data_IF_367284200342
#
_entry.id   IF_367284200342
#
_cell.length_a   1.000
_cell.length_b   1.000
_cell.length_c   1.000
_cell.angle_alpha   90.00
_cell.angle_beta   90.00
_cell.angle_gamma   90.00
#
_symmetry.space_group_name_H-M   'P 1'
#
loop_
_entity.id
_entity.type
_entity.pdbx_description
1 polymer ?
#
# COMPACT_ATOMS: atom_id res chain seq x y z
N UNK A 1 22.51 71.74 -21.26
CA UNK A 1 23.21 71.48 -21.67
C UNK A 1 21.87 69.56 -20.93
N UNK A 2 21.87 69.06 -22.27
CA UNK A 2 22.16 68.01 -22.85
C UNK A 2 22.31 66.70 -21.72
N UNK A 3 21.13 65.81 -22.43
CA UNK A 3 21.07 64.70 -23.64
C UNK A 3 20.11 63.86 -23.11
N UNK A 4 19.27 63.30 -23.64
CA UNK A 4 18.70 62.25 -24.10
C UNK A 4 18.16 61.28 -23.20
N UNK A 5 16.63 60.72 -23.61
CA UNK A 5 16.23 59.52 -22.73
C UNK A 5 14.87 59.09 -23.52
N UNK A 6 14.77 58.60 -24.55
CA UNK A 6 13.70 58.04 -25.53
C UNK A 6 13.72 56.35 -24.93
N UNK A 7 12.24 55.91 -24.75
CA UNK A 7 11.78 54.70 -25.54
C UNK A 7 10.97 53.57 -24.43
N UNK A 8 9.74 53.91 -25.27
CA UNK A 8 8.91 52.94 -25.27
C UNK A 8 8.15 51.95 -23.75
N UNK A 9 6.70 52.24 -24.03
CA UNK A 9 5.45 51.31 -24.06
C UNK A 9 5.81 50.07 -24.51
N UNK A 10 6.22 49.16 -23.69
CA UNK A 10 6.41 47.68 -24.09
C UNK A 10 4.83 46.65 -23.78
N UNK A 11 3.85 46.69 -24.34
CA UNK A 11 2.55 46.21 -24.50
C UNK A 11 3.10 44.99 -24.73
N UNK A 12 3.47 43.79 -23.36
CA UNK A 12 3.31 42.99 -22.98
C UNK A 12 1.61 41.81 -23.51
N UNK A 13 1.87 41.32 -25.08
CA UNK A 13 0.63 40.60 -25.27
C UNK A 13 0.60 39.19 -24.78
N UNK A 14 -0.76 39.48 -24.62
CA UNK A 14 -1.57 38.53 -23.91
C UNK A 14 -1.21 37.01 -24.69
N UNK A 15 -0.43 35.90 -24.67
CA UNK A 15 -0.48 34.91 -25.99
C UNK A 15 -1.63 33.80 -24.85
N UNK A 16 -2.20 34.20 -25.69
CA UNK A 16 -4.05 33.16 -25.41
C UNK A 16 -4.17 32.63 -26.83
N UNK A 17 -4.07 31.36 -26.73
CA UNK A 17 -4.66 30.55 -27.68
C UNK A 17 -3.80 29.15 -27.81
N UNK A 18 -4.74 28.02 -27.28
CA UNK A 18 -4.51 26.90 -28.31
C UNK A 18 -5.82 26.26 -27.92
N UNK A 19 -6.64 25.96 -28.48
CA UNK A 19 -7.26 25.11 -29.02
C UNK A 19 -8.99 24.36 -28.09
N UNK A 20 -9.65 25.51 -27.51
CA UNK A 20 -11.01 24.89 -26.86
C UNK A 20 -12.08 25.15 -28.06
N UNK A 21 -12.33 24.46 -28.69
CA UNK A 21 -13.24 24.23 -29.71
C UNK A 21 -14.29 24.36 -28.52
N UNK A 22 -15.09 25.39 -28.83
CA UNK A 22 -16.29 25.65 -27.75
C UNK A 22 -17.59 24.71 -28.18
N UNK A 23 -17.07 23.54 -27.92
CA UNK A 23 -18.03 22.62 -27.98
C UNK A 23 -19.28 22.59 -26.83
N UNK A 24 -20.75 22.67 -27.76
CA UNK A 24 -21.46 23.19 -26.71
C UNK A 24 -21.68 21.68 -26.17
N UNK A 25 -21.86 21.42 -24.80
CA UNK A 25 -22.00 20.76 -23.70
C UNK A 25 -23.10 21.18 -23.22
N UNK A 26 -24.08 19.82 -23.02
CA UNK A 26 -25.38 19.88 -22.96
C UNK A 26 -25.23 18.71 -21.61
N UNK A 27 -26.03 19.70 -20.17
CA UNK A 27 -25.85 18.31 -19.28
C UNK A 27 -27.20 17.11 -19.78
N UNK A 28 -26.79 16.01 -19.96
CA UNK A 28 -28.18 14.82 -20.12
C UNK A 28 -28.03 13.67 -19.80
N UNK A 29 -29.18 12.88 -18.79
CA UNK A 29 -29.05 12.30 -18.23
C UNK A 29 -28.76 10.93 -19.04
N UNK A 30 -28.45 9.54 -19.13
CA UNK A 30 -28.46 8.56 -19.26
C UNK A 30 -28.12 7.53 -18.54
N UNK A 31 -29.14 6.62 -18.95
CA UNK A 31 -28.74 5.27 -17.80
C UNK A 31 -27.57 5.04 -17.73
N UNK A 32 -26.65 4.29 -16.95
CA UNK A 32 -25.41 3.39 -17.18
C UNK A 32 -25.60 2.22 -17.49
N UNK A 33 -26.50 1.60 -17.16
CA UNK A 33 -26.48 0.33 -18.04
C UNK A 33 -26.97 0.15 -19.40
N UNK A 34 -27.08 1.35 -20.31
CA UNK A 34 -27.19 1.43 -22.09
C UNK A 34 -26.13 1.44 -22.51
N UNK A 35 -24.51 1.73 -21.28
CA UNK A 35 -23.68 1.77 -22.04
C UNK A 35 -23.03 0.83 -21.21
N UNK A 36 -23.70 -0.26 -20.92
CA UNK A 36 -22.55 -1.49 -20.60
C UNK A 36 -22.63 -2.52 -21.47
N UNK A 37 -21.89 -3.54 -21.29
CA UNK A 37 -21.15 -4.68 -22.25
C UNK A 37 -23.23 -5.34 -21.72
N UNK A 38 -23.49 -5.68 -23.44
CA UNK A 38 -24.90 -6.89 -23.34
C UNK A 38 -24.80 -8.02 -22.78
N UNK A 39 -23.22 -8.47 -22.60
CA UNK A 39 -22.34 -10.12 -22.27
C UNK A 39 -22.17 -10.06 -20.68
N UNK A 40 -21.06 -8.65 -20.86
CA UNK A 40 -20.40 -9.28 -19.07
C UNK A 40 -20.89 -8.18 -18.10
N UNK A 41 -21.59 -7.26 -18.56
CA UNK A 41 -22.42 -6.24 -18.12
C UNK A 41 -21.28 -5.32 -17.42
N UNK A 42 -19.77 -5.24 -17.95
CA UNK A 42 -18.95 -4.38 -17.47
C UNK A 42 -19.02 -3.04 -18.60
N UNK A 43 -18.62 -1.88 -18.01
CA UNK A 43 -18.76 -0.40 -18.78
C UNK A 43 -18.17 -0.65 -20.39
N UNK A 44 -18.19 -0.24 -20.82
CA UNK A 44 -17.67 0.10 -22.37
C UNK A 44 -17.27 0.72 -22.75
N UNK A 45 -15.85 0.48 -23.01
CA UNK A 45 -14.78 1.19 -23.34
C UNK A 45 -13.79 0.75 -24.74
N UNK A 46 -13.33 1.93 -25.35
CA UNK A 46 -12.69 1.77 -27.11
C UNK A 46 -11.74 0.36 -26.63
N UNK A 47 -11.74 -0.56 -27.87
CA UNK A 47 -12.34 -0.97 -28.51
C UNK A 47 -14.00 -1.60 -28.29
N UNK A 48 -14.87 -0.53 -29.32
CA UNK A 48 -16.47 -1.09 -29.02
C UNK A 48 -17.03 -1.64 -29.88
N UNK A 49 -17.80 -3.03 -30.08
CA UNK A 49 -18.13 -3.76 -31.35
C UNK A 49 -19.45 -4.02 -31.21
N UNK A 50 -20.03 -3.96 -32.34
CA UNK A 50 -21.86 -3.72 -32.72
C UNK A 50 -21.94 -4.70 -33.50
N UNK A 51 -23.16 -5.37 -33.07
CA UNK A 51 -23.69 -6.71 -34.43
C UNK A 51 -24.79 -6.06 -35.43
N UNK A 52 -24.92 -6.28 -36.13
CA UNK A 52 -25.93 -5.60 -37.14
C UNK A 52 -27.32 -5.30 -36.51
N UNK A 53 -27.81 -5.96 -35.50
CA UNK A 53 -28.90 -4.90 -35.03
C UNK A 53 -28.37 -4.15 -34.04
N UNK A 54 -27.52 -4.05 -33.67
CA UNK A 54 -26.78 -2.65 -33.06
C UNK A 54 -26.92 -3.20 -31.28
N UNK A 55 -26.64 -4.18 -31.08
CA UNK A 55 -26.21 -4.63 -29.59
C UNK A 55 -24.79 -4.36 -29.89
N UNK A 56 -24.34 -3.94 -28.22
CA UNK A 56 -22.75 -3.35 -28.02
C UNK A 56 -22.35 -4.50 -27.02
N UNK A 57 -21.23 -4.96 -27.71
CA UNK A 57 -20.36 -5.75 -26.80
C UNK A 57 -18.79 -5.12 -26.27
N UNK A 58 -18.02 -5.48 -25.43
CA UNK A 58 -16.38 -4.99 -25.24
C UNK A 58 -15.80 -5.81 -25.98
N UNK A 59 -14.41 -5.28 -26.35
CA UNK A 59 -13.02 -6.10 -26.56
C UNK A 59 -13.15 -7.47 -26.31
N UNK A 60 -13.44 -8.09 -24.69
CA UNK A 60 -13.34 -9.47 -24.30
C UNK A 60 -14.05 -10.14 -24.75
N UNK A 61 -15.37 -9.82 -24.86
CA UNK A 61 -16.60 -10.45 -25.49
C UNK A 61 -16.68 -10.54 -26.50
N UNK A 62 -15.99 -9.94 -27.55
CA UNK A 62 -15.86 -10.01 -28.57
C UNK A 62 -14.76 -11.40 -29.39
N UNK A 63 -13.89 -11.65 -28.37
CA UNK A 63 -13.11 -12.26 -28.58
C UNK A 63 -13.38 -13.42 -28.25
N UNK A 64 -14.11 -14.10 -27.23
CA UNK A 64 -15.66 -15.22 -26.68
C UNK A 64 -15.97 -15.44 -27.75
N UNK A 65 -17.17 -14.32 -28.39
CA UNK A 65 -18.28 -14.50 -29.23
C UNK A 65 -17.28 -15.16 -30.36
N UNK A 66 -16.38 -14.79 -31.19
CA UNK A 66 -15.57 -15.10 -32.29
C UNK A 66 -15.62 -16.74 -32.15
N UNK A 67 -15.32 -17.08 -30.95
CA UNK A 67 -15.25 -18.89 -30.84
C UNK A 67 -16.81 -19.39 -31.06
N UNK A 68 -17.90 -18.49 -30.75
CA UNK A 68 -19.53 -18.96 -30.83
C UNK A 68 -20.46 -19.37 -31.92
N UNK A 69 -19.65 -19.48 -33.43
CA UNK A 69 -20.64 -19.23 -34.49
C UNK A 69 -21.63 -17.68 -35.38
N UNK A 70 -20.33 -16.77 -34.75
CA UNK A 70 -20.49 -15.66 -35.41
C UNK A 70 -22.52 -15.13 -34.51
N UNK A 71 -23.18 -15.43 -33.92
CA UNK A 71 -24.17 -15.37 -33.23
C UNK A 71 -24.47 -14.10 -32.18
N UNK A 72 -24.73 -13.40 -32.14
CA UNK A 72 -24.84 -12.56 -30.87
C UNK A 72 -25.97 -13.48 -30.03
N UNK A 73 -25.77 -13.04 -28.93
CA UNK A 73 -26.03 -13.72 -27.76
C UNK A 73 -27.43 -13.11 -27.26
N UNK A 74 -27.23 -11.54 -27.78
CA UNK A 74 -28.93 -10.89 -27.49
C UNK A 74 -29.60 -11.06 -27.91
N UNK A 75 -29.56 -11.07 -29.45
CA UNK A 75 -30.73 -10.84 -30.67
C UNK A 75 -30.65 -12.54 -31.52
N UNK A 76 -30.13 -13.45 -31.07
CA UNK A 76 -29.67 -14.68 -31.47
C UNK A 76 -29.56 -14.54 -33.37
N UNK A 77 -29.25 -13.35 -34.00
CA UNK A 77 -29.16 -12.86 -35.12
C UNK A 77 -27.39 -13.85 -35.51
N UNK A 78 -27.57 -14.15 -36.70
CA UNK A 78 -25.74 -14.77 -37.16
C UNK A 78 -25.29 -13.32 -37.68
N UNK A 79 -23.76 -12.83 -37.18
CA UNK A 79 -23.33 -11.74 -37.44
C UNK A 79 -21.73 -11.53 -36.92
N UNK A 80 -21.39 -10.65 -38.09
CA UNK A 80 -19.89 -10.36 -37.05
C UNK A 80 -19.89 -9.25 -36.44
N UNK A 81 -19.72 -9.08 -35.52
CA UNK A 81 -19.47 -7.82 -34.97
C UNK A 81 -18.60 -6.94 -35.36
N UNK A 82 -18.81 -5.44 -35.59
CA UNK A 82 -17.99 -4.51 -36.34
C UNK A 82 -17.70 -3.42 -35.41
N UNK A 83 -16.63 -3.34 -35.19
CA UNK A 83 -15.49 -1.82 -34.60
C UNK A 83 -16.64 -1.13 -34.45
N UNK A 84 -17.35 -0.02 -33.91
CA UNK A 84 -18.47 0.76 -34.10
C UNK A 84 -17.87 2.48 -33.32
N UNK A 85 -16.85 3.37 -34.19
CA UNK A 85 -16.01 4.39 -33.55
C UNK A 85 -17.12 5.44 -32.94
N UNK A 86 -18.77 5.71 -34.02
CA UNK A 86 -20.08 6.32 -33.47
C UNK A 86 -20.01 5.80 -31.69
N UNK A 87 -19.90 4.67 -31.07
CA UNK A 87 -20.05 4.15 -29.87
C UNK A 87 -19.10 4.73 -29.00
N UNK A 88 -17.83 4.82 -29.63
CA UNK A 88 -16.65 4.94 -29.01
C UNK A 88 -16.22 6.59 -28.71
N UNK A 89 -16.94 7.13 -29.37
CA UNK A 89 -17.20 8.99 -29.35
C UNK A 89 -17.98 9.08 -28.45
N UNK A 90 -19.19 8.37 -28.13
CA UNK A 90 -20.52 8.82 -27.36
C UNK A 90 -19.84 8.40 -26.39
N UNK A 91 -19.06 7.30 -25.70
CA UNK A 91 -18.68 6.75 -24.27
C UNK A 91 -17.54 7.93 -24.11
N UNK A 92 -16.35 7.92 -24.83
CA UNK A 92 -15.98 9.18 -24.56
C UNK A 92 -16.02 10.51 -24.17
N UNK A 93 -17.08 10.84 -24.41
CA UNK A 93 -18.26 11.89 -24.26
C UNK A 93 -18.73 11.85 -22.80
N UNK A 94 -19.12 10.73 -22.69
CA UNK A 94 -20.13 10.46 -21.14
C UNK A 94 -19.28 11.02 -20.06
N UNK A 95 -19.28 11.74 -19.42
CA UNK A 95 -18.97 11.94 -18.11
C UNK A 95 -19.51 12.23 -17.00
N UNK A 96 -18.98 11.01 -15.58
CA UNK A 96 -20.07 11.29 -14.61
C UNK A 96 -19.02 11.81 -13.61
N UNK A 97 -20.26 12.25 -12.37
CA UNK A 97 -19.41 12.67 -11.08
C UNK A 97 -19.28 11.66 -10.17
N UNK A 98 -17.82 11.62 -9.11
CA UNK A 98 -17.76 11.00 -8.45
C UNK A 98 -18.54 10.37 -7.51
N UNK A 99 -19.24 8.71 -6.77
CA UNK A 99 -19.82 9.03 -5.97
C UNK A 99 -19.42 9.43 -4.45
N UNK A 100 -18.38 9.90 -4.28
CA UNK A 100 -17.73 10.47 -2.86
C UNK A 100 -18.15 12.05 -2.71
N UNK A 101 -18.66 12.30 -3.85
CA UNK A 101 -19.21 14.17 -4.44
C UNK A 101 -19.87 14.72 -2.48
N UNK A 102 -20.50 13.46 -1.94
CA UNK A 102 -21.17 14.09 -0.99
C UNK A 102 -19.82 13.96 0.08
N UNK A 103 -18.68 13.78 0.45
CA UNK A 103 -17.29 13.90 0.89
C UNK A 103 -16.58 14.66 0.27
N UNK A 104 -16.68 16.07 -0.72
CA UNK A 104 -16.33 16.84 -1.07
C UNK A 104 -15.40 16.34 -2.54
N UNK A 105 -15.24 14.88 -3.44
CA UNK A 105 -15.09 15.16 -4.46
C UNK A 105 -15.46 15.88 -5.51
N UNK A 106 -15.15 16.83 -6.12
CA UNK A 106 -15.91 17.95 -7.44
C UNK A 106 -15.24 16.97 -9.00
N UNK A 107 -14.45 16.30 -8.65
CA UNK A 107 -13.81 15.65 -10.05
C UNK A 107 -14.85 14.85 -10.60
N UNK A 108 -14.77 15.34 -11.99
CA UNK A 108 -16.03 14.07 -13.34
C UNK A 108 -15.19 14.06 -14.20
N UNK A 109 -14.99 12.55 -14.85
CA UNK A 109 -14.68 11.42 -15.35
C UNK A 109 -15.24 11.03 -16.70
N UNK A 110 -14.61 10.01 -17.88
CA UNK A 110 -15.59 9.24 -18.57
C UNK A 110 -15.86 8.15 -17.73
N UNK A 111 -17.08 8.10 -18.34
CA UNK A 111 -18.00 7.05 -17.19
C UNK A 111 -17.05 5.80 -16.83
N UNK A 112 -16.59 4.93 -17.99
CA UNK A 112 -15.55 4.03 -17.88
C UNK A 112 -14.35 3.89 -17.24
N UNK A 113 -14.18 4.91 -16.82
CA UNK A 113 -12.71 5.33 -15.41
C UNK A 113 -13.53 5.29 -13.97
N UNK A 114 -14.84 5.38 -14.28
CA UNK A 114 -15.87 5.58 -12.97
C UNK A 114 -14.71 4.89 -11.47
N UNK A 115 -14.81 3.07 -11.74
CA UNK A 115 -14.23 2.18 -10.82
C UNK A 115 -12.78 2.63 -10.16
N UNK A 116 -11.58 3.09 -11.27
CA UNK A 116 -10.38 3.37 -11.11
C UNK A 116 -10.52 4.44 -10.48
N UNK A 117 -11.39 5.76 -10.46
CA UNK A 117 -10.70 6.85 -9.81
C UNK A 117 -11.73 6.35 -8.95
N UNK A 118 -12.61 5.64 -8.45
CA UNK A 118 -13.09 5.88 -6.81
C UNK A 118 -12.67 4.57 -6.10
N UNK A 119 -11.33 3.76 -6.51
CA UNK A 119 -10.49 3.08 -6.11
C UNK A 119 -9.61 3.77 -5.40
N UNK A 120 -9.01 5.08 -6.22
CA UNK A 120 -8.29 5.91 -6.05
C UNK A 120 -8.02 7.19 -5.36
N UNK A 121 -9.97 7.28 -5.10
CA UNK A 121 -9.92 8.73 -4.71
C UNK A 121 -9.69 9.09 -3.24
N UNK A 122 -9.40 10.70 -2.86
CA UNK A 122 -8.76 10.94 -1.59
C UNK A 122 -9.71 11.29 -0.71
N UNK A 123 -10.81 11.44 -1.38
CA UNK A 123 -12.60 12.25 -0.70
C UNK A 123 -13.20 10.85 -0.76
N UNK A 124 -12.54 9.31 -0.86
CA UNK A 124 -13.15 8.17 -0.37
C UNK A 124 -13.45 8.13 1.41
N UNK A 125 -14.51 7.75 2.27
CA UNK A 125 -14.65 7.88 3.21
C UNK A 125 -14.01 6.65 4.30
N UNK A 126 -13.61 7.26 5.65
CA UNK A 126 -12.89 6.65 6.40
C UNK A 126 -14.18 6.56 7.34
N UNK A 127 -14.42 5.59 8.53
CA UNK A 127 -15.67 5.47 9.45
C UNK A 127 -15.18 5.63 10.74
N UNK A 128 -15.89 6.44 11.80
CA UNK A 128 -15.12 6.20 13.20
C UNK A 128 -15.70 5.16 13.49
N UNK A 129 -15.09 4.29 14.48
CA UNK A 129 -14.62 3.20 15.16
C UNK A 129 -15.54 2.76 16.44
N UNK A 130 -15.37 3.64 16.90
CA UNK A 130 -16.33 4.62 18.40
C UNK A 130 -17.68 4.29 18.06
N UNK A 131 -17.83 3.35 19.40
CA UNK A 131 -19.47 2.72 19.41
C UNK A 131 -20.62 3.92 19.45
N UNK A 132 -21.33 4.03 18.50
CA UNK A 132 -22.34 4.99 18.44
C UNK A 132 -21.66 5.96 18.18
N UNK A 133 -21.03 5.91 16.97
CA UNK A 133 -20.42 6.96 15.98
C UNK A 133 -20.73 6.52 14.91
N UNK A 134 -21.51 7.52 14.09
CA UNK A 134 -21.86 7.21 12.56
C UNK A 134 -21.11 8.25 11.64
N UNK A 135 -19.72 8.85 12.28
CA UNK A 135 -18.78 9.90 11.30
C UNK A 135 -18.46 9.06 9.72
N UNK A 136 -19.01 9.41 9.01
CA UNK A 136 -17.73 8.97 7.59
C UNK A 136 -17.49 10.45 7.16
N UNK A 137 -15.77 10.01 6.38
CA UNK A 137 -15.28 11.45 5.42
C UNK A 137 -13.89 11.25 5.11
N UNK A 138 -13.52 11.62 4.99
CA UNK A 138 -12.26 11.92 4.05
C UNK A 138 -10.96 11.57 5.64
N UNK A 139 -10.42 11.35 4.98
CA UNK A 139 -8.98 10.70 6.13
C UNK A 139 -8.80 11.68 7.20
N UNK A 140 -8.65 12.72 6.47
CA UNK A 140 -8.43 14.52 6.99
C UNK A 140 -9.22 14.84 8.12
N UNK A 141 -10.57 14.34 8.07
CA UNK A 141 -11.80 15.14 8.24
C UNK A 141 -11.75 13.95 9.76
N UNK A 142 -11.79 12.40 9.73
CA UNK A 142 -11.45 11.68 10.39
C UNK A 142 -10.38 11.90 11.70
N UNK A 143 -9.34 12.19 11.45
CA UNK A 143 -7.96 12.61 12.04
C UNK A 143 -8.91 14.07 13.24
N UNK A 144 -9.36 15.09 12.48
CA UNK A 144 -10.48 16.13 12.95
C UNK A 144 -11.32 15.37 14.25
N UNK A 145 -12.18 14.84 13.24
CA UNK A 145 -13.13 14.22 14.26
C UNK A 145 -12.57 13.61 15.28
N UNK A 146 -11.86 12.35 15.48
CA UNK A 146 -10.96 12.43 16.31
C UNK A 146 -10.41 12.77 17.37
N UNK A 147 -9.41 14.22 16.85
CA UNK A 147 -9.31 15.02 18.15
C UNK A 147 -10.41 16.10 18.42
N UNK A 148 -11.49 16.72 17.97
CA UNK A 148 -12.42 17.18 18.37
C UNK A 148 -13.48 16.63 19.07
N UNK A 149 -14.24 15.37 18.56
CA UNK A 149 -15.63 14.68 19.14
C UNK A 149 -15.23 13.27 20.37
N UNK A 150 -13.97 13.08 19.82
CA UNK A 150 -13.48 12.20 20.93
C UNK A 150 -12.26 12.42 21.79
N UNK A 151 -11.93 13.77 21.50
CA UNK A 151 -10.71 14.01 22.64
C UNK A 151 -9.15 13.03 22.50
N UNK A 152 -9.28 12.11 21.27
CA UNK A 152 -8.43 11.12 20.93
C UNK A 152 -6.93 11.79 21.17
N UNK A 153 -6.12 10.78 22.08
CA UNK A 153 -4.69 11.62 22.25
C UNK A 153 -4.39 10.87 21.09
N UNK A 154 -3.22 11.97 20.40
CA UNK A 154 -2.25 12.28 19.01
C UNK A 154 -0.59 12.08 19.23
N UNK A 155 -0.04 11.71 18.74
CA UNK A 155 1.04 11.64 18.51
C UNK A 155 1.82 11.73 17.40
N UNK A 156 2.82 12.86 17.20
CA UNK A 156 3.45 12.54 15.49
C UNK A 156 4.46 11.46 15.90
N UNK A 157 4.10 10.83 14.59
CA UNK A 157 5.27 9.65 14.40
C UNK A 157 6.41 10.38 13.95
N UNK A 158 7.67 10.35 14.17
CA UNK A 158 8.56 10.75 13.62
C UNK A 158 9.44 10.28 12.36
N UNK A 159 10.04 10.61 11.49
CA UNK A 159 10.49 9.64 10.49
C UNK A 159 11.98 8.45 11.28
N UNK A 160 12.06 8.37 11.97
CA UNK A 160 12.88 7.71 12.75
C UNK A 160 11.42 5.89 12.78
N UNK A 161 10.14 6.20 12.96
CA UNK A 161 9.31 5.51 12.63
C UNK A 161 8.24 5.07 14.13
N UNK A 162 9.78 5.45 14.73
CA UNK A 162 9.84 5.22 16.33
C UNK A 162 8.60 5.63 17.46
N UNK A 163 7.94 5.29 18.66
CA UNK A 163 7.35 5.95 19.49
C UNK A 163 7.01 5.32 20.68
N UNK A 164 7.34 6.35 21.89
CA UNK A 164 6.86 5.59 23.15
C UNK A 164 5.60 6.54 23.96
N UNK A 165 4.94 5.53 24.34
CA UNK A 165 2.94 5.99 24.01
C UNK A 165 3.30 5.08 25.85
N UNK A 166 2.48 5.92 27.04
CA UNK A 166 2.19 5.40 28.04
C UNK A 166 0.58 4.02 27.47
N UNK A 167 0.60 3.17 28.36
CA UNK A 167 -0.47 2.14 28.07
C UNK A 167 -1.67 2.97 28.83
N UNK A 168 -2.75 3.42 27.80
CA UNK A 168 -3.94 3.83 28.40
C UNK A 168 -5.13 3.01 27.51
N UNK A 169 -6.29 2.12 28.42
CA UNK A 169 -7.06 2.18 27.52
C UNK A 169 -8.30 3.24 26.33
N UNK A 170 -8.45 2.92 25.03
CA UNK A 170 -9.04 3.71 24.26
C UNK A 170 -8.32 3.73 23.06
N UNK A 171 -8.44 4.60 21.94
CA UNK A 171 -7.81 4.93 20.52
C UNK A 171 -6.69 5.83 20.93
N UNK A 172 -5.59 5.85 20.32
CA UNK A 172 -4.31 6.70 20.25
C UNK A 172 -4.13 6.72 18.75
N UNK A 173 -4.10 8.11 18.30
CA UNK A 173 -3.89 8.04 16.91
C UNK A 173 -2.11 8.67 16.47
N UNK A 174 -1.57 7.84 15.98
CA UNK A 174 -0.49 8.27 15.63
C UNK A 174 -0.10 9.25 14.18
N UNK A 175 -0.12 10.39 13.61
CA UNK A 175 0.28 11.03 12.75
C UNK A 175 1.46 10.82 12.09
N UNK A 176 1.27 11.24 10.57
CA UNK A 176 2.77 11.08 9.77
C UNK A 176 2.76 12.12 8.92
N UNK A 177 3.63 12.83 8.86
CA UNK A 177 3.98 14.19 8.32
C UNK A 177 3.42 14.20 7.26
N UNK A 178 2.84 14.61 6.09
CA UNK A 178 2.50 15.06 4.88
C UNK A 178 2.18 14.02 3.99
N UNK A 179 0.83 12.67 5.04
CA UNK A 179 1.12 11.56 4.09
C UNK A 179 -0.60 11.90 4.49
N UNK A 180 -1.37 10.60 3.56
CA UNK A 180 -2.62 10.58 2.93
C UNK A 180 -3.24 9.62 3.93
N UNK A 181 -2.75 9.28 5.06
CA UNK A 181 -3.16 7.72 6.06
C UNK A 181 -2.09 8.07 7.34
N UNK A 182 -2.67 7.26 8.88
CA UNK A 182 -2.37 7.62 9.44
C UNK A 182 -2.34 5.92 10.39
N UNK A 183 -1.88 6.19 11.33
CA UNK A 183 -1.68 4.71 12.39
C UNK A 183 -2.92 5.24 13.43
N UNK A 184 -3.86 4.19 13.62
CA UNK A 184 -4.47 4.08 15.17
C UNK A 184 -4.58 3.20 15.97
N UNK A 185 -3.79 3.14 16.95
CA UNK A 185 -3.67 1.96 18.14
C UNK A 185 -4.73 2.02 19.05
N UNK A 186 -5.69 1.04 19.48
CA UNK A 186 -6.47 0.52 19.76
C UNK A 186 -5.72 -0.64 21.15
N UNK A 187 -5.92 0.39 21.98
CA UNK A 187 -5.36 -0.16 23.38
C UNK A 187 -6.80 -0.96 24.55
N UNK A 188 -7.15 -1.99 24.28
CA UNK A 188 -8.70 -2.67 25.01
C UNK A 188 -7.94 -3.48 26.19
N UNK A 189 -8.95 -2.69 27.02
CA UNK A 189 -8.77 -3.88 28.34
C UNK A 189 -9.80 -4.75 28.31
N UNK A 190 -8.79 -6.08 29.11
CA UNK A 190 -9.59 -7.02 28.87
C UNK A 190 -9.52 -8.22 29.81
N UNK A 191 -10.49 -9.34 30.30
CA UNK A 191 -10.30 -10.04 31.17
C UNK A 191 -9.07 -10.64 31.33
N UNK A 192 -8.11 -10.81 30.42
CA UNK A 192 -6.94 -11.63 30.30
C UNK A 192 -5.77 -10.34 30.38
N UNK A 193 -6.08 -9.40 30.55
CA UNK A 193 -4.88 -8.04 30.02
C UNK A 193 -5.41 -7.31 29.57
N UNK A 194 -4.01 -6.51 28.56
CA UNK A 194 -4.41 -5.91 27.98
C UNK A 194 -4.00 -6.25 26.19
N UNK A 195 -4.94 -5.78 25.24
CA UNK A 195 -4.86 -6.11 23.82
C UNK A 195 -4.68 -4.73 23.37
N UNK A 196 -3.42 -4.81 22.25
CA UNK A 196 -3.11 -3.91 21.53
C UNK A 196 -2.92 -4.37 20.41
N UNK A 197 -3.46 -3.47 19.29
CA UNK A 197 -3.55 -3.56 17.63
C UNK A 197 -3.30 -2.51 17.15
N UNK A 198 -2.84 -2.47 16.07
CA UNK A 198 -2.36 -1.58 14.96
C UNK A 198 -2.81 -1.47 13.77
N UNK A 199 -3.59 -0.25 13.23
CA UNK A 199 -4.43 -0.64 11.49
C UNK A 199 -3.59 0.87 11.07
N UNK A 200 -3.48 0.76 9.40
CA UNK A 200 -3.14 2.63 8.82
C UNK A 200 -4.25 2.31 8.58
N UNK A 201 -4.97 3.77 8.02
CA UNK A 201 -5.98 4.00 8.35
C UNK A 201 -6.23 4.95 7.48
N UNK A 202 -6.94 4.39 5.90
CA UNK A 202 -6.61 5.08 4.58
C UNK A 202 -8.08 4.35 3.90
N UNK A 203 -8.58 5.35 2.96
CA UNK A 203 -9.76 4.70 2.49
C UNK A 203 -9.69 3.10 1.50
N UNK A 204 -8.34 3.67 0.60
CA UNK A 204 -7.90 2.22 -0.36
C UNK A 204 -6.98 1.38 0.37
N UNK A 205 -7.65 0.39 0.78
CA UNK A 205 -7.06 -1.20 0.85
C UNK A 205 -5.94 -1.09 0.22
N UNK A 206 -4.81 -1.27 -0.42
CA UNK A 206 -3.89 -1.25 -0.74
C UNK A 206 -2.62 -2.86 0.28
N UNK A 207 -2.20 -3.32 -0.58
CA UNK A 207 -1.56 -4.65 0.21
C UNK A 207 -0.74 -4.04 1.34
N UNK A 208 -0.56 -4.58 2.30
CA UNK A 208 0.44 -4.88 3.36
C UNK A 208 1.70 -3.63 2.77
N UNK A 209 1.96 -2.32 3.52
CA UNK A 209 3.19 -1.54 3.01
C UNK A 209 3.78 -1.12 4.50
N UNK A 210 3.56 -1.35 5.56
CA UNK A 210 4.33 -1.22 6.81
C UNK A 210 4.23 -2.79 7.59
N UNK A 211 5.32 -2.81 8.83
CA UNK A 211 5.42 -3.85 9.72
C UNK A 211 5.34 -2.55 11.32
N UNK A 212 4.84 -3.24 12.01
CA UNK A 212 5.02 -2.58 13.76
C UNK A 212 5.72 -3.27 14.18
N UNK A 213 6.66 -2.92 14.95
CA UNK A 213 7.46 -3.64 15.99
C UNK A 213 6.55 -2.99 17.50
N UNK A 214 5.99 -3.75 18.10
CA UNK A 214 5.75 -3.13 19.74
C UNK A 214 6.36 -3.80 20.66
N UNK A 215 6.98 -3.05 21.43
CA UNK A 215 7.52 -3.98 23.13
C UNK A 215 6.54 -2.94 24.12
N UNK A 216 6.96 -3.61 25.28
CA UNK A 216 6.42 -2.95 26.60
C UNK A 216 7.46 -3.44 27.78
N UNK A 217 7.88 -2.39 28.27
CA UNK A 217 8.31 -2.75 29.72
C UNK A 217 7.64 -2.26 30.72
N UNK A 218 7.71 -2.97 32.04
CA UNK A 218 6.71 -2.97 33.32
C UNK A 218 7.42 -2.72 34.38
N UNK A 219 8.14 -1.46 34.48
CA UNK A 219 8.84 -0.89 35.83
C UNK A 219 8.96 -1.85 36.71
N UNK A 220 7.08 -1.74 37.34
CA UNK A 220 6.93 -2.67 38.62
C UNK A 220 7.24 -4.01 38.47
N UNK A 221 7.21 -4.73 37.74
CA UNK A 221 7.56 -6.22 37.76
C UNK A 221 8.59 -6.90 37.03
N UNK A 222 9.48 -5.66 36.28
CA UNK A 222 10.73 -6.40 35.62
C UNK A 222 9.95 -7.26 34.16
N UNK A 223 8.39 -7.16 33.86
CA UNK A 223 7.92 -7.84 32.84
C UNK A 223 8.15 -7.38 31.46
N UNK A 224 9.06 -7.56 30.66
CA UNK A 224 8.61 -6.97 29.09
C UNK A 224 8.55 -8.14 28.52
N UNK A 225 8.14 -7.47 26.85
CA UNK A 225 7.37 -8.97 25.98
C UNK A 225 7.43 -7.55 24.59
N UNK A 226 7.89 -8.20 23.14
CA UNK A 226 7.64 -7.89 22.24
C UNK A 226 7.16 -8.59 21.19
N UNK A 227 6.40 -7.96 20.16
CA UNK A 227 5.69 -8.76 18.93
C UNK A 227 5.81 -7.95 18.15
N UNK A 228 5.95 -8.40 16.59
CA UNK A 228 6.23 -7.94 15.19
C UNK A 228 5.02 -8.48 14.46
N UNK A 229 4.48 -7.14 13.78
CA UNK A 229 2.92 -7.92 13.09
C UNK A 229 3.07 -6.95 11.27
N UNK A 230 2.38 -7.52 10.52
CA UNK A 230 1.93 -6.75 9.62
C UNK A 230 1.03 -5.87 10.12
N UNK A 231 1.19 -4.11 9.12
CA UNK A 231 -0.14 -3.39 9.52
C UNK A 231 -0.58 -3.44 8.63
N UNK A 232 -2.46 -3.93 8.97
CA UNK A 232 -2.98 -4.11 7.82
C UNK A 232 -3.36 -2.53 7.31
N UNK A 233 -3.65 -2.20 6.27
CA UNK A 233 -5.04 -0.80 5.59
C UNK A 233 -6.05 -1.25 5.77
N UNK A 234 -7.08 -0.14 6.40
CA UNK A 234 -8.43 0.06 6.46
C UNK A 234 -9.41 1.28 6.43
N UNK A 235 -10.45 1.34 5.96
CA UNK A 235 -11.50 1.88 6.10
C UNK A 235 -12.24 2.69 7.40
N UNK A 236 -12.01 1.33 8.19
CA UNK A 236 -12.71 1.18 9.69
C UNK A 236 -14.25 1.01 9.27
N UNK A 237 -14.48 0.78 7.61
CA UNK A 237 -15.70 0.79 7.92
C UNK A 237 -16.92 -0.69 8.22
N UNK A 238 -15.62 -1.77 8.85
CA UNK A 238 -16.21 -3.04 9.38
C UNK A 238 -15.72 -2.95 11.04
N UNK A 239 -15.35 -1.77 11.39
CA UNK A 239 -14.74 -1.61 12.73
C UNK A 239 -13.28 -1.81 12.78
N UNK A 240 -12.96 -1.85 14.14
CA UNK A 240 -11.63 -2.24 14.92
C UNK A 240 -11.18 -3.61 14.03
N UNK A 241 -9.69 -3.68 14.25
CA UNK A 241 -9.40 -5.35 14.00
C UNK A 241 -9.93 -5.76 15.35
N UNK A 242 -10.42 -7.44 14.91
CA UNK A 242 -10.71 -8.76 16.28
C UNK A 242 -9.30 -9.12 16.41
N UNK A 243 -8.58 -9.43 16.06
CA UNK A 243 -6.95 -9.87 15.93
C UNK A 243 -6.21 -8.42 16.82
N UNK A 244 -5.78 -9.37 17.90
CA UNK A 244 -4.92 -8.30 18.74
C UNK A 244 -3.26 -8.85 18.16
N UNK A 245 -2.35 -7.74 18.18
CA UNK A 245 -0.72 -7.41 17.50
C UNK A 245 -0.35 -8.16 18.93
N UNK A 246 -0.90 -7.50 20.41
CA UNK A 246 -0.08 -7.61 21.68
C UNK A 246 -0.41 -7.75 22.28
N UNK A 247 -0.35 -8.90 23.63
CA UNK A 247 -1.19 -8.96 24.57
C UNK A 247 -0.23 -8.52 25.77
N UNK A 248 -0.62 -8.21 26.56
CA UNK A 248 0.05 -7.68 28.29
C UNK A 248 -0.77 -8.56 28.84
N UNK A 249 -0.21 -9.88 29.40
CA UNK A 249 -1.30 -10.53 30.27
C UNK A 249 -1.63 -10.10 31.63
N UNK A 250 -2.35 -10.32 32.34
CA UNK A 250 -2.98 -10.02 33.50
C UNK A 250 -2.34 -10.38 34.28
N UNK A 251 -1.76 -9.99 35.58
CA UNK A 251 -0.87 -10.40 36.80
C UNK A 251 0.61 -10.54 36.50
N UNK A 252 1.01 -9.89 35.45
CA UNK A 252 2.34 -10.19 34.55
C UNK A 252 2.78 -8.47 34.96
N UNK A 253 1.44 -7.55 34.78
CA UNK A 253 1.96 -6.13 34.58
C UNK A 253 1.18 -5.64 35.86
N UNK A 254 1.72 -4.71 36.65
CA UNK A 254 0.85 -4.10 37.65
C UNK A 254 -0.42 -2.98 36.94
N UNK A 255 -1.92 -3.38 38.05
CA UNK A 255 -2.88 -2.39 37.44
C UNK A 255 -2.67 -1.11 37.12
N UNK A 256 -1.40 -0.11 37.78
CA UNK A 256 -1.14 1.17 37.51
C UNK A 256 -1.00 1.38 35.97
N UNK A 257 -1.48 1.55 35.06
CA UNK A 257 -1.65 1.88 33.78
C UNK A 257 -0.29 2.78 33.43
N UNK A 258 -0.07 3.64 34.39
CA UNK A 258 1.19 4.70 34.40
C UNK A 258 2.29 4.23 34.44
N UNK A 259 2.24 3.06 35.01
CA UNK A 259 3.46 2.44 35.03
C UNK A 259 4.38 1.68 33.76
N UNK A 260 3.52 1.31 33.07
CA UNK A 260 4.11 0.61 31.77
C UNK A 260 4.10 1.93 30.57
N UNK A 261 5.43 1.34 29.87
CA UNK A 261 5.88 2.27 28.93
C UNK A 261 5.53 1.23 27.08
N UNK A 262 5.02 1.29 26.57
CA UNK A 262 4.71 1.02 25.17
C UNK A 262 5.75 1.44 24.12
N UNK A 263 6.68 0.67 23.24
CA UNK A 263 7.59 1.38 22.34
C UNK A 263 6.73 0.79 21.39
N UNK A 264 6.71 1.66 20.14
CA UNK A 264 6.28 1.08 19.07
C UNK A 264 6.79 1.37 17.83
N UNK A 265 7.51 0.72 16.84
CA UNK A 265 8.40 1.07 15.83
C UNK A 265 7.54 0.67 14.49
N UNK A 266 7.57 1.60 14.02
CA UNK A 266 6.72 1.24 12.48
C UNK A 266 7.52 1.16 11.40
N UNK A 267 8.04 0.67 10.68
CA UNK A 267 8.68 0.73 9.03
C UNK A 267 7.70 0.12 8.17
N UNK A 268 7.86 0.82 6.53
CA UNK A 268 7.16 0.52 5.57
C UNK A 268 8.55 -0.03 5.03
N UNK A 269 7.91 -1.56 4.40
CA UNK A 269 8.04 -2.80 3.80
C UNK A 269 8.45 -1.95 2.25
N UNK A 270 9.39 -2.34 1.82
CA UNK A 270 9.37 -2.53 0.01
C UNK A 270 8.30 -3.30 -0.25
N UNK A 271 8.10 -3.00 -1.39
CA UNK A 271 7.16 -3.78 -2.27
C UNK A 271 7.56 -4.65 -2.88
N UNK A 272 8.08 -6.08 -2.01
CA UNK A 272 9.23 -6.96 -3.10
C UNK A 272 9.84 -7.88 -1.29
N UNK A 273 9.12 -8.48 -1.08
CA UNK A 273 9.35 -9.56 -0.14
C UNK A 273 7.87 -10.24 0.75
N UNK A 274 6.88 -11.01 -0.10
CA UNK A 274 6.18 -11.69 0.30
C UNK A 274 5.29 -12.82 -0.24
N UNK A 275 6.64 -14.17 -0.20
CA UNK A 275 6.19 -15.38 -0.44
C UNK A 275 6.92 -16.38 0.41
N UNK A 276 7.38 -16.26 1.57
CA UNK A 276 8.18 -17.47 2.74
C UNK A 276 7.93 -17.44 3.41
N UNK A 277 6.52 -17.60 4.35
CA UNK A 277 6.49 -17.78 5.76
C UNK A 277 5.32 -18.32 6.20
N UNK A 278 4.73 -19.37 5.45
CA UNK A 278 4.19 -20.47 6.11
C UNK A 278 5.15 -21.82 5.64
N UNK A 279 5.57 -21.83 6.47
CA UNK A 279 6.52 -23.32 6.79
C UNK A 279 5.01 -23.77 8.17
N UNK A 280 4.47 -24.91 7.56
CA UNK A 280 3.76 -25.81 7.56
C UNK A 280 4.53 -26.74 9.09
N UNK A 281 4.22 -26.50 10.13
CA UNK A 281 4.89 -27.91 10.90
C UNK A 281 4.13 -29.00 10.50
N UNK A 282 4.46 -29.63 9.96
CA UNK A 282 3.33 -31.25 9.72
C UNK A 282 3.68 -32.07 11.26
N UNK A 283 2.73 -32.51 11.09
CA UNK A 283 2.36 -33.36 12.23
C UNK A 283 3.20 -34.23 12.66
N UNK A 284 3.96 -34.07 13.99
CA UNK A 284 4.36 -35.13 15.11
C UNK A 284 4.01 -36.74 14.93
N UNK A 285 4.21 -37.16 14.86
CA UNK A 285 3.93 -38.75 14.47
C UNK A 285 3.11 -38.84 15.44
N UNK A 286 1.94 -40.03 16.13
CA UNK A 286 1.38 -40.22 17.48
C UNK A 286 1.87 -41.28 17.23
N UNK A 287 2.06 -41.75 18.73
CA UNK A 287 2.11 -43.71 19.96
C UNK A 287 0.88 -43.85 18.74
N UNK A 288 1.32 -44.97 18.13
CA UNK A 288 0.17 -46.72 18.20
C UNK A 288 0.66 -47.61 19.32
N UNK A 289 -0.54 -47.60 19.75
CA UNK A 289 -0.79 -48.91 20.83
C UNK A 289 -1.65 -50.05 19.90
N UNK A 290 -0.83 -51.27 20.57
CA UNK A 290 -2.12 -52.14 20.80
C UNK A 290 -1.97 -53.49 19.54
N UNK A 291 -1.98 -54.47 19.82
CA UNK A 291 -2.46 -55.08 21.55
C UNK A 291 -1.76 -56.52 21.95
N UNK A 292 -2.07 -56.80 23.08
CA UNK A 292 -1.71 -57.87 24.14
C UNK A 292 -1.80 -59.27 23.66
N UNK A 293 -0.55 -60.00 24.50
CA UNK A 293 -0.95 -61.07 24.55
C UNK A 293 0.26 -62.00 25.40
N UNK A 294 0.05 -61.94 26.84
CA UNK A 294 0.72 -63.21 27.87
C UNK A 294 2.22 -64.08 27.74
N UNK A 295 2.06 -63.87 29.17
CA UNK A 295 2.94 -65.41 29.33
C UNK A 295 4.91 -65.48 29.61
N UNK A 296 5.34 -65.02 30.73
CA UNK A 296 6.18 -65.84 31.88
C UNK A 296 7.70 -66.59 31.42
N UNK A 297 8.90 -65.67 31.32
CA UNK A 297 9.34 -66.82 31.88
C UNK A 297 10.96 -66.04 32.24
N UNK A 298 11.41 -66.42 33.81
CA UNK A 298 12.47 -66.17 34.48
C UNK A 298 13.83 -66.46 33.88
N UNK A 299 15.00 -65.31 34.00
CA UNK A 299 16.17 -66.14 34.93
C UNK A 299 17.26 -64.65 34.75
N UNK A 300 17.89 -64.90 36.20
CA UNK A 300 19.00 -64.57 36.74
C UNK A 300 20.13 -64.48 35.47
N UNK A 301 21.54 -63.90 35.41
CA UNK A 301 22.52 -64.03 35.77
C UNK A 301 23.81 -63.31 35.61
N UNK A 302 24.18 -62.58 36.69
CA UNK A 302 25.30 -61.82 36.91
C UNK A 302 26.78 -62.25 36.06
N UNK A 303 27.28 -61.39 35.88
CA UNK A 303 28.86 -61.92 35.47
C UNK A 303 29.51 -60.54 35.00
N UNK A 304 30.62 -60.15 36.03
CA UNK A 304 31.49 -59.91 36.38
C UNK A 304 32.71 -59.19 35.55
N UNK A 305 33.55 -58.37 35.96
CA UNK A 305 34.80 -58.03 35.74
C UNK A 305 35.48 -58.24 34.06
N UNK A 306 36.55 -56.98 34.28
CA UNK A 306 37.56 -56.72 33.84
C UNK A 306 38.20 -54.84 34.09
N UNK A 307 38.51 -54.60 35.07
CA UNK A 307 39.74 -53.50 35.08
C UNK A 307 40.47 -53.08 33.86
N UNK A 308 41.11 -51.71 33.39
CA UNK A 308 42.23 -50.99 33.33
C UNK A 308 42.08 -49.39 33.20
N UNK A 309 42.55 -48.41 33.83
CA UNK A 309 43.92 -48.12 34.16
C UNK A 309 44.13 -47.46 32.81
N UNK A 310 44.33 -45.87 32.41
CA UNK A 310 45.36 -45.04 33.11
C UNK A 310 45.28 -43.43 32.40
N UNK A 311 45.14 -42.45 33.13
CA UNK A 311 45.98 -41.40 33.31
C UNK A 311 46.59 -40.76 31.84
N UNK A 312 45.71 -39.15 31.85
CA UNK A 312 46.36 -37.96 32.66
C UNK A 312 47.54 -37.40 31.24
N UNK A 313 47.12 -36.15 30.69
CA UNK A 313 48.25 -34.64 31.08
C UNK A 313 47.70 -33.86 29.94
N UNK A 314 47.84 -32.79 30.91
CA UNK A 314 47.93 -31.49 30.79
C UNK A 314 48.53 -30.55 29.50
N UNK A 315 48.49 -29.11 30.04
CA UNK A 315 49.42 -28.15 29.34
C UNK A 315 49.07 -27.18 28.22
N UNK A 316 48.24 -26.13 28.66
CA UNK A 316 49.59 -24.64 28.79
C UNK A 316 50.00 -24.47 27.12
N UNK A 317 49.82 -23.38 26.62
CA UNK A 317 50.64 -21.88 27.31
C UNK A 317 50.10 -21.08 26.24
N UNK A 318 50.55 -19.64 26.40
CA UNK A 318 50.35 -18.14 25.90
C UNK A 318 50.75 -17.71 24.54
N UNK A 319 50.27 -16.83 23.90
CA UNK A 319 50.91 -15.55 23.83
C UNK A 319 50.44 -14.35 23.05
N UNK A 320 50.87 -13.47 23.67
CA UNK A 320 50.88 -11.80 23.34
C UNK A 320 50.94 -11.44 22.14
N UNK A 321 50.61 -10.26 21.58
CA UNK A 321 51.90 -9.37 20.93
C UNK A 321 50.97 -7.94 19.96
N UNK A 322 50.24 -7.00 20.60
CA UNK A 322 50.09 -5.86 20.03
C UNK A 322 51.33 -5.22 19.44
N UNK A 323 51.14 -4.09 18.17
CA UNK A 323 51.66 -3.23 17.31
C UNK A 323 51.34 -2.27 16.71
N UNK A 324 51.17 -0.94 17.59
CA UNK A 324 51.15 -0.03 16.81
C UNK A 324 52.03 1.14 15.76
N UNK A 325 51.70 2.00 15.30
CA UNK A 325 52.73 2.97 14.38
C UNK A 325 53.24 3.06 13.66
N UNK A 326 53.35 3.75 12.54
CA UNK A 326 53.25 5.15 12.13
C UNK A 326 53.61 5.34 10.53
N UNK A 327 53.11 6.36 9.92
CA UNK A 327 53.50 7.20 8.72
C UNK A 327 55.00 6.93 7.73
N UNK A 328 54.21 7.53 6.72
CA UNK A 328 54.94 8.56 5.41
C UNK A 328 54.86 7.99 3.80
N UNK A 329 54.41 9.35 3.37
CA UNK A 329 54.93 9.75 1.94
C UNK A 329 54.50 8.82 0.24
N UNK A 330 53.62 10.26 0.19
CA UNK A 330 53.74 11.18 -1.22
C UNK A 330 54.27 9.81 -2.20
N UNK A 331 53.38 9.82 -3.90
CA UNK A 331 53.51 10.76 -4.89
C UNK A 331 52.60 10.32 -5.84
N UNK A 332 52.34 11.38 -6.55
CA UNK A 332 51.17 11.53 -7.65
C UNK A 332 51.59 10.60 -8.83
N UNK A 333 50.64 10.05 -9.95
CA UNK A 333 50.16 9.77 -11.25
C UNK A 333 49.07 10.52 -11.23
N UNK A 334 49.16 11.06 -12.48
CA UNK A 334 47.90 11.69 -13.49
C UNK A 334 46.98 10.50 -14.35
N UNK A 335 45.92 10.57 -14.43
CA UNK A 335 45.33 9.82 -15.70
C UNK A 335 43.62 10.69 -16.21
N UNK A 336 43.68 11.05 -17.39
CA UNK A 336 43.09 11.80 -17.62
C UNK A 336 42.14 10.85 -18.47
N UNK A 337 40.48 11.02 -18.48
CA UNK A 337 39.81 10.67 -19.54
C UNK A 337 38.69 11.33 -19.83
N UNK A 338 38.19 11.75 -21.17
CA UNK A 338 38.14 13.14 -21.85
C UNK A 338 36.52 13.13 -21.77
N UNK A 339 36.41 14.41 -21.84
CA UNK A 339 34.67 15.09 -22.12
C UNK A 339 34.51 15.15 -23.55
N UNK A 340 33.89 14.22 -24.85
CA UNK A 340 33.46 14.22 -26.00
C UNK A 340 32.06 14.84 -25.95
N UNK A 341 32.27 16.46 -25.99
CA UNK A 341 30.83 17.36 -26.68
C UNK A 341 31.37 16.89 -28.44
N UNK A 342 30.86 17.08 -28.91
CA UNK A 342 30.54 16.94 -30.56
C UNK A 342 29.53 18.17 -30.58
N UNK A 343 30.09 19.15 -30.77
CA UNK A 343 29.52 20.45 -31.66
C UNK A 343 29.23 19.67 -33.83
N UNK A 344 28.08 20.35 -33.27
CA UNK A 344 27.78 20.07 -35.08
C UNK A 344 27.33 21.73 -34.97
N UNK A 345 28.14 22.48 -36.11
CA UNK A 345 27.87 23.60 -36.26
C UNK A 345 27.44 23.25 -37.98
N UNK A 346 26.14 24.41 -38.41
CA UNK A 346 25.72 24.41 -39.45
C UNK A 346 26.91 24.46 -41.14
N UNK A 347 26.33 23.76 -41.66
CA UNK A 347 26.65 24.60 -43.03
C UNK A 347 25.14 24.45 -43.81
N UNK A 348 24.50 25.56 -44.53
CA UNK A 348 24.18 26.30 -45.84
C UNK A 348 22.95 25.34 -46.28
N UNK A 349 22.12 26.32 -46.69
CA UNK A 349 21.14 26.44 -47.18
C UNK A 349 20.34 27.81 -47.79
N UNK A 350 21.36 28.68 -48.58
CA UNK A 350 20.58 29.87 -49.11
C UNK A 350 20.07 29.02 -50.94
N UNK A 351 18.93 29.10 -51.31
CA UNK A 351 18.80 28.92 -52.52
C UNK A 351 17.54 29.69 -52.68
N UNK A 352 17.20 31.22 -52.86
CA UNK A 352 16.00 31.72 -53.47
C UNK A 352 15.41 31.44 -54.65
N UNK A 353 14.26 30.46 -55.28
CA UNK A 353 13.68 31.56 -56.37
C UNK A 353 12.20 31.12 -56.67
N UNK A 354 11.60 32.56 -56.91
CA UNK A 354 10.39 32.66 -57.54
C UNK A 354 9.70 31.57 -58.56
N UNK A 355 8.15 31.53 -58.05
CA UNK A 355 7.24 31.72 -59.77
C UNK A 355 6.53 31.84 -59.72
N UNK A 356 5.86 32.58 -60.14
CA UNK A 356 4.61 32.96 -60.29
C UNK A 356 3.55 31.90 -61.39
N UNK A 357 2.05 32.22 -60.54
CA UNK A 357 0.67 32.17 -61.71
C UNK A 357 1.07 31.70 -63.14
N UNK A 358 -0.09 30.57 -63.31
CA UNK A 358 -1.07 30.88 -64.32
C UNK A 358 -2.18 29.99 -63.68
#
# INVERSE_FOLDING_TARGET
MAINGSSSSKRKVEAQREGESSSKKLNVTVGLETLDCTICSAPLRPPIFQCSVGHFICSTCRESEDQLDYKCSTCSVKTFFKRCFGMEHVVQSVTVACSNGKYGCAEKFTYYKKEEHEKACPNAPCFCPESGCEFAGPTKMLLDHFATQHKCPSTNLPDSGSVSLRLKPGLHVLQCTDTSYFFLLSMASKPFGHAISVVCVQPNVTEFRFACTMSYDCITTGCCGSASCHIRSSSLSDGLPTVYDLILPKGKVSDDENSIMIKATIRRQPLGLSRSCFREMGPTPALEQRPDTCDVEEKEEEEKEDHEEEEEDDNEEELDDDHEDEDDDEEEEEDQEEELDDDYENEDDDEEEEMDED
#
